data_IF_549634357568
#
_entry.id   IF_549634357568
#
_cell.length_a   1.000
_cell.length_b   1.000
_cell.length_c   1.000
_cell.angle_alpha   90.00
_cell.angle_beta   90.00
_cell.angle_gamma   90.00
#
_symmetry.space_group_name_H-M   'P 1'
#
loop_
_entity.id
_entity.type
_entity.pdbx_description
1 polymer ?
#
# COMPACT_ATOMS: atom_id res chain seq x y z
N UNK A 1 -13.92 32.32 -10.51
CA UNK A 1 -14.15 30.86 -11.53
C UNK A 1 -13.65 31.02 -12.96
N UNK A 2 -12.83 30.30 -13.56
CA UNK A 2 -12.59 30.34 -14.89
C UNK A 2 -13.47 29.11 -15.23
N UNK A 3 -14.27 30.03 -16.36
CA UNK A 3 -15.21 29.58 -17.61
C UNK A 3 -14.94 29.28 -18.55
N UNK A 4 -14.19 28.19 -18.60
CA UNK A 4 -13.47 27.39 -20.06
C UNK A 4 -14.91 27.16 -21.11
N UNK A 5 -14.82 28.40 -22.44
CA UNK A 5 -15.83 27.77 -22.95
C UNK A 5 -15.41 26.52 -23.85
N UNK A 6 -16.54 25.83 -24.61
CA UNK A 6 -16.01 24.97 -24.87
C UNK A 6 -15.69 24.86 -27.03
N UNK A 7 -14.97 24.47 -26.69
CA UNK A 7 -14.01 24.30 -28.06
C UNK A 7 -15.06 24.01 -29.02
N UNK A 8 -15.65 24.36 -29.86
CA UNK A 8 -16.40 23.98 -31.26
C UNK A 8 -15.21 23.83 -32.09
N UNK A 9 -14.98 22.86 -32.80
CA UNK A 9 -14.09 22.39 -33.58
C UNK A 9 -15.33 22.06 -34.67
N UNK A 10 -15.15 22.64 -36.00
CA UNK A 10 -15.41 22.85 -36.82
C UNK A 10 -15.03 21.09 -37.84
N UNK A 11 -15.78 20.06 -37.63
CA UNK A 11 -15.05 19.04 -38.87
C UNK A 11 -15.90 19.07 -40.26
N UNK A 12 -14.96 18.64 -41.58
CA UNK A 12 -15.37 18.56 -42.54
C UNK A 12 -15.86 17.21 -42.70
N UNK A 13 -17.45 17.25 -43.23
CA UNK A 13 -18.21 15.60 -43.63
C UNK A 13 -17.18 14.60 -44.34
N UNK A 14 -17.17 13.25 -43.48
CA UNK A 14 -16.24 12.61 -44.18
C UNK A 14 -15.20 12.26 -42.97
N UNK A 15 -14.88 13.51 -42.26
CA UNK A 15 -13.10 13.10 -41.39
C UNK A 15 -14.14 12.87 -40.10
N UNK A 16 -15.27 13.15 -39.38
CA UNK A 16 -15.41 12.59 -38.10
C UNK A 16 -14.42 11.38 -37.39
N UNK A 17 -14.24 10.42 -37.74
CA UNK A 17 -13.69 9.25 -37.85
C UNK A 17 -12.27 9.33 -37.57
N UNK A 18 -11.55 10.49 -37.56
CA UNK A 18 -11.00 10.73 -37.59
C UNK A 18 -10.16 11.75 -36.10
N UNK A 19 -11.18 12.64 -35.81
CA UNK A 19 -11.34 12.99 -34.90
C UNK A 19 -11.83 12.42 -33.37
N UNK A 20 -12.95 11.39 -33.69
CA UNK A 20 -13.40 10.63 -32.52
C UNK A 20 -12.40 9.52 -31.97
N UNK A 21 -11.22 9.18 -33.21
CA UNK A 21 -10.02 8.12 -32.86
C UNK A 21 -8.95 9.12 -32.17
N UNK A 22 -8.79 10.25 -32.31
CA UNK A 22 -7.60 11.32 -31.36
C UNK A 22 -8.19 11.37 -30.16
N UNK A 23 -9.41 11.79 -29.80
CA UNK A 23 -10.60 12.18 -28.51
C UNK A 23 -10.10 10.38 -27.64
N UNK A 24 -10.66 9.75 -28.37
CA UNK A 24 -10.70 7.95 -27.66
C UNK A 24 -9.12 8.15 -27.05
N UNK A 25 -8.11 8.02 -27.70
CA UNK A 25 -6.56 8.16 -27.48
C UNK A 25 -6.05 8.88 -26.46
N UNK A 26 -6.26 10.36 -26.67
CA UNK A 26 -6.07 11.26 -25.72
C UNK A 26 -6.99 10.66 -24.80
N UNK A 27 -7.86 10.04 -24.26
CA UNK A 27 -8.65 9.92 -22.84
C UNK A 27 -8.10 8.62 -22.44
N UNK A 28 -7.37 7.81 -23.48
CA UNK A 28 -6.83 6.55 -22.82
C UNK A 28 -5.29 6.74 -22.37
N UNK A 29 -4.78 8.11 -23.08
CA UNK A 29 -3.55 8.00 -22.89
C UNK A 29 -3.63 9.18 -21.06
N UNK A 30 -4.24 10.03 -21.13
CA UNK A 30 -4.78 10.71 -20.12
C UNK A 30 -5.07 9.65 -18.70
N UNK A 31 -5.72 8.73 -19.10
CA UNK A 31 -5.97 7.73 -18.12
C UNK A 31 -5.02 6.69 -17.54
N UNK A 32 -4.15 6.52 -18.15
CA UNK A 32 -3.34 5.87 -18.66
C UNK A 32 -1.92 6.78 -17.43
N UNK A 33 -1.98 7.92 -17.97
CA UNK A 33 -0.72 8.97 -16.92
C UNK A 33 -1.48 9.38 -15.50
N UNK A 34 -2.55 9.02 -15.65
CA UNK A 34 -3.32 9.20 -14.08
C UNK A 34 -3.17 7.66 -13.15
N UNK A 35 -2.96 6.56 -13.77
CA UNK A 35 -2.57 5.87 -13.06
C UNK A 35 -1.42 5.46 -12.50
N UNK A 36 -1.77 4.49 -11.00
CA UNK A 36 -0.15 4.73 -9.83
C UNK A 36 0.84 4.01 -10.61
N UNK A 37 0.62 2.78 -11.40
CA UNK A 37 1.62 2.01 -12.54
C UNK A 37 2.56 3.13 -13.41
N UNK A 38 1.53 4.23 -13.95
CA UNK A 38 2.48 5.45 -14.54
C UNK A 38 3.39 6.34 -13.69
N UNK A 39 2.79 6.90 -12.60
CA UNK A 39 3.00 8.13 -12.20
C UNK A 39 4.07 6.99 -10.97
N UNK A 40 3.97 6.19 -10.72
CA UNK A 40 5.00 5.52 -9.59
C UNK A 40 5.44 4.18 -9.92
N UNK A 41 5.22 3.76 -10.92
CA UNK A 41 5.73 2.58 -11.44
C UNK A 41 7.28 2.77 -11.95
N UNK A 42 8.10 3.77 -12.06
CA UNK A 42 9.45 3.61 -11.90
C UNK A 42 10.04 3.83 -10.78
N UNK A 43 9.31 3.83 -9.57
CA UNK A 43 9.63 4.25 -8.15
C UNK A 43 10.63 3.12 -7.91
N UNK A 44 12.18 3.29 -7.51
CA UNK A 44 12.52 1.65 -7.37
C UNK A 44 12.23 1.25 -5.48
N UNK A 45 12.90 -0.16 -5.69
CA UNK A 45 12.32 -1.06 -4.50
C UNK A 45 12.62 -0.06 -3.35
N UNK A 46 12.18 -0.54 -2.15
CA UNK A 46 12.26 0.74 -0.76
C UNK A 46 12.27 -0.53 0.24
N UNK A 47 12.66 -0.29 1.48
CA UNK A 47 11.91 -0.75 2.52
C UNK A 47 11.70 0.22 3.85
N UNK A 48 10.68 -0.38 4.39
CA UNK A 48 10.54 0.94 5.64
C UNK A 48 10.30 0.00 7.01
N UNK A 49 11.21 0.51 8.07
CA UNK A 49 11.22 -0.26 9.43
C UNK A 49 9.69 0.95 10.10
N UNK A 50 9.65 -0.15 10.76
CA UNK A 50 7.95 0.13 11.33
C UNK A 50 8.45 0.85 12.75
N UNK A 51 9.14 0.88 13.85
CA UNK A 51 9.85 1.47 14.09
C UNK A 51 10.37 2.81 14.40
N UNK A 52 10.29 3.46 13.21
CA UNK A 52 9.93 4.93 12.61
C UNK A 52 8.44 5.21 13.05
N UNK A 53 8.09 4.24 12.58
CA UNK A 53 6.24 5.10 12.79
C UNK A 53 5.58 4.63 14.21
N UNK A 54 6.11 3.84 14.83
CA UNK A 54 5.71 3.68 15.80
C UNK A 54 6.52 3.24 17.24
N UNK A 55 6.87 4.45 17.89
CA UNK A 55 8.29 3.73 18.70
C UNK A 55 8.04 3.20 19.87
N UNK A 56 6.99 2.71 20.02
CA UNK A 56 6.52 1.85 21.22
C UNK A 56 6.89 0.45 20.64
N UNK A 57 7.15 -0.04 19.48
CA UNK A 57 7.76 -1.04 18.80
C UNK A 57 9.12 -1.05 18.89
N UNK A 58 9.97 -0.27 19.70
CA UNK A 58 11.75 -0.40 19.73
C UNK A 58 11.66 -1.85 21.02
N UNK A 59 10.53 -1.81 22.25
CA UNK A 59 11.12 -2.74 22.86
C UNK A 59 11.28 -4.30 22.29
N UNK A 60 10.10 -4.28 20.94
CA UNK A 60 10.11 -5.65 20.30
C UNK A 60 11.06 -5.87 19.38
N UNK A 61 11.74 -4.68 18.80
CA UNK A 61 12.87 -4.64 17.71
C UNK A 61 14.32 -4.76 18.31
N UNK A 62 14.09 -4.17 19.34
CA UNK A 62 15.47 -4.73 20.87
C UNK A 62 15.52 -6.17 21.33
N UNK A 63 14.38 -6.42 21.28
CA UNK A 63 14.71 -7.99 21.14
C UNK A 63 14.56 -9.25 20.28
N UNK A 64 14.12 -9.25 18.67
CA UNK A 64 13.52 -9.66 17.82
C UNK A 64 14.33 -9.13 16.65
N UNK A 65 14.88 -7.91 16.57
CA UNK A 65 15.32 -7.43 15.29
C UNK A 65 14.33 -5.93 14.79
N UNK A 66 14.59 -5.21 14.26
CA UNK A 66 13.79 -4.22 13.56
C UNK A 66 12.67 -4.97 12.61
N UNK A 67 11.49 -4.37 12.46
CA UNK A 67 10.54 -5.13 11.60
C UNK A 67 11.17 -4.32 10.11
N UNK A 68 10.82 -4.46 9.51
CA UNK A 68 10.78 -4.47 7.81
C UNK A 68 9.40 -4.42 6.88
N UNK A 69 9.19 -3.60 6.40
CA UNK A 69 8.30 -3.87 4.83
C UNK A 69 9.14 -3.44 3.92
N UNK A 70 9.23 -4.92 3.11
CA UNK A 70 9.43 -4.35 1.65
C UNK A 70 8.27 -4.33 0.78
N UNK A 71 8.81 -3.06 -0.45
CA UNK A 71 8.09 -2.66 -1.12
C UNK A 71 8.49 -2.96 -2.60
N UNK A 72 8.33 -3.41 -3.51
CA UNK A 72 8.81 -3.79 -4.69
C UNK A 72 8.59 -2.52 -5.69
N UNK A 73 9.59 -2.40 -6.65
CA UNK A 73 9.38 -1.13 -7.27
C UNK A 73 7.90 -0.62 -7.85
N UNK A 74 7.40 0.22 -8.15
CA UNK A 74 6.15 0.88 -7.90
C UNK A 74 5.06 1.39 -6.92
N UNK A 75 5.95 1.31 -5.88
CA UNK A 75 5.95 1.77 -4.61
C UNK A 75 4.74 0.57 -4.36
N UNK A 76 4.58 -1.08 -3.86
CA UNK A 76 3.86 -1.59 -3.90
C UNK A 76 4.29 -2.85 -2.73
N UNK A 77 3.72 -2.70 -2.03
CA UNK A 77 4.17 -4.30 -0.63
C UNK A 77 4.35 -5.16 -1.33
N UNK A 78 5.36 -5.50 -0.71
CA UNK A 78 5.55 -6.90 -1.14
C UNK A 78 5.59 -7.87 -0.01
N UNK A 79 6.54 -7.82 1.05
CA UNK A 79 6.34 -8.69 2.37
C UNK A 79 6.80 -7.78 3.48
N UNK A 80 6.52 -8.14 4.72
CA UNK A 80 7.13 -7.65 6.30
C UNK A 80 7.22 -9.22 6.83
N UNK A 81 8.77 -8.73 7.65
CA UNK A 81 9.48 -9.01 8.52
C UNK A 81 10.03 -8.47 9.47
N UNK A 82 10.51 -9.84 9.81
CA UNK A 82 12.35 -9.15 10.31
C UNK A 82 13.27 -9.14 9.58
N UNK A 83 14.19 -8.14 10.00
CA UNK A 83 15.35 -8.21 9.16
C UNK A 83 16.24 -9.49 10.19
N UNK A 84 16.80 -10.22 8.83
CA UNK A 84 17.64 -11.01 9.52
C UNK A 84 19.07 -10.91 9.73
N UNK A 85 19.37 -9.54 10.07
CA UNK A 85 20.35 -9.64 10.55
C UNK A 85 20.97 -9.64 11.95
N UNK A 86 19.71 -9.96 12.45
CA UNK A 86 19.60 -10.34 13.96
C UNK A 86 19.18 -12.27 13.77
N UNK A 87 20.17 -13.40 14.43
CA UNK A 87 19.62 -14.33 14.45
C UNK A 87 19.25 -14.65 15.62
N UNK A 88 18.07 -13.94 15.60
CA UNK A 88 16.98 -13.87 17.13
C UNK A 88 15.90 -15.19 16.93
N UNK A 89 15.64 -15.69 17.86
CA UNK A 89 14.61 -16.76 18.13
C UNK A 89 13.74 -15.84 18.00
N UNK A 90 12.64 -15.70 17.13
CA UNK A 90 11.45 -15.10 17.21
C UNK A 90 10.12 -16.16 17.34
N UNK A 91 9.40 -15.25 18.26
CA UNK A 91 7.85 -15.91 18.70
C UNK A 91 7.45 -16.55 17.19
N UNK A 92 6.95 -17.81 17.10
CA UNK A 92 6.30 -18.81 16.38
C UNK A 92 4.57 -17.95 15.75
N UNK A 93 4.50 -17.27 16.91
CA UNK A 93 2.58 -16.57 16.99
C UNK A 93 3.21 -15.03 15.87
N UNK A 94 4.10 -14.44 16.49
CA UNK A 94 4.22 -13.38 15.90
C UNK A 94 4.74 -13.19 14.27
N UNK A 95 5.68 -14.31 13.64
CA UNK A 95 5.90 -14.52 12.76
C UNK A 95 4.73 -15.27 11.58
N UNK A 96 4.03 -15.77 12.17
CA UNK A 96 2.63 -16.18 11.21
C UNK A 96 1.62 -14.88 11.27
N UNK A 97 1.62 -14.08 12.20
CA UNK A 97 0.96 -12.97 12.36
C UNK A 97 1.53 -12.35 11.15
N UNK A 98 2.89 -11.83 10.84
CA UNK A 98 3.73 -10.99 10.22
C UNK A 98 3.45 -11.52 8.49
N UNK A 99 3.25 -12.81 8.59
CA UNK A 99 2.84 -13.66 7.34
C UNK A 99 1.79 -13.78 6.96
N UNK A 100 1.08 -13.46 7.54
CA UNK A 100 -0.51 -13.51 7.21
C UNK A 100 -0.86 -12.02 7.01
N UNK A 101 -0.55 -11.06 7.37
CA UNK A 101 -0.52 -9.54 7.05
C UNK A 101 0.33 -9.25 5.87
N UNK A 102 1.40 -10.15 5.60
CA UNK A 102 2.24 -10.16 4.01
C UNK A 102 1.51 -10.66 3.05
N UNK A 103 0.27 -12.05 3.48
CA UNK A 103 -0.46 -12.22 2.49
C UNK A 103 -1.30 -11.20 2.11
N UNK A 104 -1.72 -10.86 2.97
CA UNK A 104 -3.49 -10.06 3.09
C UNK A 104 -2.89 -8.03 2.31
N UNK A 105 -1.85 -7.67 2.98
CA UNK A 105 -1.35 -6.86 2.11
C UNK A 105 -0.78 -6.98 0.57
N UNK A 106 -0.51 -8.18 -0.04
CA UNK A 106 0.40 -8.01 -1.29
C UNK A 106 -0.18 -7.57 -2.34
N UNK A 107 0.86 -6.95 -2.92
CA UNK A 107 0.00 -5.96 -4.37
C UNK A 107 -0.84 -4.94 -3.85
N UNK A 108 -0.89 -4.65 -2.49
CA UNK A 108 -1.39 -3.28 -2.11
C UNK A 108 -0.48 -1.82 -2.57
N UNK A 109 -1.42 -0.67 -3.55
CA UNK A 109 -0.06 0.15 -3.67
C UNK A 109 0.13 0.83 -2.31
N UNK A 110 1.18 1.73 -2.29
CA UNK A 110 1.85 2.42 -1.42
C UNK A 110 1.44 4.26 -1.42
N UNK A 111 -0.26 3.90 -1.09
CA UNK A 111 -0.95 5.20 -1.65
C UNK A 111 -1.54 5.46 -0.37
N UNK A 112 -2.14 7.07 -0.36
CA UNK A 112 -2.72 7.53 1.29
C UNK A 112 -3.69 6.77 1.90
N UNK A 113 -3.63 6.42 2.67
CA UNK A 113 -4.76 5.60 3.11
C UNK A 113 -5.39 4.15 2.55
N UNK A 114 -4.60 4.06 1.82
CA UNK A 114 -5.07 2.36 0.72
C UNK A 114 -4.66 1.19 1.54
N UNK A 115 -4.20 0.74 2.21
CA UNK A 115 -4.33 -0.24 3.49
C UNK A 115 -5.35 -0.39 4.50
N UNK A 116 -5.73 0.74 4.68
CA UNK A 116 -6.91 1.05 5.74
C UNK A 116 -7.78 0.09 5.66
N UNK A 117 -8.48 -0.40 4.83
CA UNK A 117 -9.93 -1.17 4.36
C UNK A 117 -9.22 -2.50 4.79
N UNK A 118 -8.27 -2.96 4.09
CA UNK A 118 -7.11 -4.42 4.67
C UNK A 118 -7.35 -4.68 5.27
N UNK A 119 -6.52 -3.58 6.52
CA UNK A 119 -5.92 -3.63 7.50
C UNK A 119 -7.38 -4.22 8.66
N UNK A 120 -8.39 -3.23 8.19
CA UNK A 120 -9.50 -3.67 9.42
C UNK A 120 -10.54 -4.87 9.03
N UNK A 121 -10.56 -5.32 7.48
CA UNK A 121 -10.95 -6.41 7.70
C UNK A 121 -9.89 -7.51 7.77
N UNK A 122 -8.92 -7.83 8.01
CA UNK A 122 -7.26 -8.34 8.11
C UNK A 122 -8.01 -8.77 10.10
N UNK A 123 -8.30 -7.03 11.08
CA UNK A 123 -8.07 -7.44 12.21
C UNK A 123 -9.45 -8.22 12.60
N UNK A 124 -10.96 -7.50 11.60
CA UNK A 124 -11.99 -8.10 12.26
C UNK A 124 -12.08 -9.92 11.99
N UNK A 125 -10.86 -10.21 10.70
CA UNK A 125 -11.38 -12.16 10.79
C UNK A 125 -10.50 -12.14 12.06
N UNK A 126 -9.23 -11.82 12.44
CA UNK A 126 -8.46 -12.23 12.74
C UNK A 126 -9.23 -12.29 14.28
N UNK A 127 -9.48 -11.38 15.03
CA UNK A 127 -10.48 -11.16 16.37
C UNK A 127 -11.85 -12.16 16.46
N UNK A 128 -12.55 -12.74 14.90
CA UNK A 128 -13.26 -13.66 15.18
C UNK A 128 -12.31 -15.45 15.30
N UNK A 129 -11.53 -15.27 15.09
CA UNK A 129 -10.47 -16.34 14.88
C UNK A 129 -10.11 -16.61 16.69
N UNK A 130 -9.98 -15.76 17.02
CA UNK A 130 -9.39 -15.01 18.77
C UNK A 130 -10.67 -16.36 19.53
N UNK A 131 -11.57 -16.24 19.15
CA UNK A 131 -12.88 -17.21 19.79
C UNK A 131 -13.41 -16.18 21.14
N UNK A 132 -13.14 -14.67 21.06
CA UNK A 132 -12.81 -13.66 22.28
C UNK A 132 -11.72 -13.27 23.01
N UNK A 133 -10.79 -14.13 22.78
CA UNK A 133 -9.23 -13.38 23.14
C UNK A 133 -9.11 -12.33 22.32
N UNK A 134 -8.34 -11.41 22.72
CA UNK A 134 -7.83 -10.12 22.49
C UNK A 134 -6.51 -10.38 21.81
N UNK A 135 -5.91 -9.55 20.71
CA UNK A 135 -4.71 -9.26 20.11
C UNK A 135 -4.06 -8.88 21.23
N UNK A 136 -2.69 -9.29 20.40
CA UNK A 136 -1.38 -8.69 22.21
C UNK A 136 -1.07 -7.30 21.31
N UNK A 137 -0.56 -6.77 22.29
CA UNK A 137 -0.22 -5.08 22.41
C UNK A 137 0.47 -5.09 21.33
N UNK A 138 1.82 -6.64 20.92
CA UNK A 138 2.31 -6.26 19.52
C UNK A 138 1.99 -6.07 18.41
N UNK A 139 0.83 -7.14 18.52
CA UNK A 139 0.14 -7.27 17.30
C UNK A 139 -0.63 -6.22 16.90
N UNK A 140 -1.37 -5.28 17.89
CA UNK A 140 -1.83 -4.01 18.06
C UNK A 140 -1.10 -2.97 17.15
N UNK A 141 -0.33 -2.22 18.18
CA UNK A 141 1.14 -1.57 17.45
C UNK A 141 2.07 -1.99 15.74
N UNK A 142 1.93 -3.19 15.60
CA UNK A 142 2.40 -3.74 14.37
C UNK A 142 0.78 -2.95 13.35
N UNK A 143 -0.28 -3.11 13.46
CA UNK A 143 -1.11 -2.63 12.71
C UNK A 143 -1.43 -0.85 13.04
N UNK A 144 -1.13 -0.14 14.29
CA UNK A 144 -1.40 0.98 14.19
C UNK A 144 0.01 1.45 13.22
N UNK A 145 1.30 1.06 13.36
CA UNK A 145 2.37 1.20 12.32
C UNK A 145 2.09 0.92 11.30
N UNK A 146 1.35 0.43 10.56
CA UNK A 146 0.82 0.14 9.21
C UNK A 146 -0.20 1.07 9.01
N UNK A 147 -1.24 1.48 9.79
CA UNK A 147 -1.96 2.53 9.25
C UNK A 147 -1.27 3.87 9.23
N UNK A 148 -0.10 4.19 10.48
CA UNK A 148 0.51 5.14 10.30
C UNK A 148 1.12 5.60 9.26
N UNK A 149 2.20 4.38 8.49
CA UNK A 149 2.65 4.32 7.37
C UNK A 149 1.56 4.39 5.88
N UNK A 150 0.65 3.72 5.93
CA UNK A 150 -0.38 4.18 5.09
C UNK A 150 -0.94 5.36 4.90
N UNK A 151 -1.03 6.14 5.95
CA UNK A 151 -1.36 7.95 6.21
C UNK A 151 -0.29 9.05 5.22
N UNK A 152 0.81 7.99 5.46
CA UNK A 152 1.90 9.26 4.94
C UNK A 152 2.51 9.14 3.69
N UNK A 153 1.87 8.18 2.82
CA UNK A 153 1.96 8.20 1.72
C UNK A 153 1.51 9.08 0.67
#
# INVERSE_FOLDING_TARGET
MITSNPIVTNIFEGQEDQFIHSIKDFQQTLTLSQTWSWIYGNSPSFQLALENYEPNLSYLTNQFGSIVIDCSRGGVFKSIGFDHSHNCIVDPLLKDFLSELSICLHGAECRTNSWDFILDQFVSKKLIQLNGENMSNEQLLIIKALKMISSLF
#
